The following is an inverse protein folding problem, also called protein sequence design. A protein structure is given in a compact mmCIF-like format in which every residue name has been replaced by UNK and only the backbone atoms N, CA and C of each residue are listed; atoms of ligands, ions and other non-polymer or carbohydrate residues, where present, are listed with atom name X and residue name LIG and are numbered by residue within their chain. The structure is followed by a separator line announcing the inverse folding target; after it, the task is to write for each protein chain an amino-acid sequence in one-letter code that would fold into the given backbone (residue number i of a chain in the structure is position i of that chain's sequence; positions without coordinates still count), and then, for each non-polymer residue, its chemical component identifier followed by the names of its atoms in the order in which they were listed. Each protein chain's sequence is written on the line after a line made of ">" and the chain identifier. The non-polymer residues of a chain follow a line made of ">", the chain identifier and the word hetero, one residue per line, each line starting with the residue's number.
data_IF_368168371041
#
_entry.id   IF_368168371041
#
_cell.length_a   1.000
_cell.length_b   1.000
_cell.length_c   1.000
_cell.angle_alpha   90.00
_cell.angle_beta   90.00
_cell.angle_gamma   90.00
#
_symmetry.space_group_name_H-M   'P 1'
#
loop_
_entity.id
_entity.type
_entity.pdbx_description
1 polymer ?
#
# COMPACT_ATOMS: atom_id res chain seq x y z
N UNK A 1 -44.79 41.47 11.77
CA UNK A 1 -44.36 39.97 12.13
C UNK A 1 -43.85 39.12 10.89
N UNK A 2 -42.33 39.34 10.95
CA UNK A 2 -41.84 39.06 9.79
C UNK A 2 -41.32 37.76 10.78
N UNK A 3 -41.46 36.55 10.23
CA UNK A 3 -41.15 35.51 9.86
C UNK A 3 -39.80 35.51 9.12
N UNK A 4 -38.26 35.62 9.44
CA UNK A 4 -37.34 35.32 8.55
C UNK A 4 -37.42 33.51 8.73
N UNK A 5 -37.99 33.10 7.92
CA UNK A 5 -37.53 31.81 7.14
C UNK A 5 -36.06 31.94 7.09
N UNK A 6 -35.49 32.17 7.96
CA UNK A 6 -33.60 31.80 7.28
C UNK A 6 -33.77 30.58 7.07
N UNK A 7 -33.69 30.68 5.43
CA UNK A 7 -32.86 29.51 5.03
C UNK A 7 -31.71 29.59 5.18
N UNK A 8 -31.04 28.75 5.99
CA UNK A 8 -29.54 28.51 6.24
C UNK A 8 -29.99 27.47 5.03
N UNK A 9 -29.69 28.18 3.97
CA UNK A 9 -29.09 26.72 2.79
C UNK A 9 -28.14 26.41 3.95
N UNK A 10 -28.29 25.42 4.37
CA UNK A 10 -26.60 24.59 4.14
C UNK A 10 -26.10 24.40 2.98
N UNK A 11 -24.94 25.32 2.54
CA UNK A 11 -23.84 24.58 1.99
C UNK A 11 -23.69 23.60 2.25
N UNK A 12 -24.58 22.24 2.20
CA UNK A 12 -23.70 20.85 1.43
C UNK A 12 -22.96 21.25 0.32
N UNK A 13 -21.59 21.87 1.03
CA UNK A 13 -20.61 21.91 0.32
C UNK A 13 -20.45 20.03 0.13
N UNK A 14 -21.00 19.15 -0.59
CA UNK A 14 -20.59 18.50 -0.69
C UNK A 14 -19.07 19.09 -2.16
N UNK A 15 -18.38 19.03 -1.30
CA UNK A 15 -17.17 18.71 -1.69
C UNK A 15 -16.91 17.74 -2.77
N UNK A 16 -17.43 17.73 -4.09
CA UNK A 16 -17.00 16.13 -4.49
C UNK A 16 -16.28 15.79 -4.20
N UNK A 17 -16.59 14.53 -3.63
CA UNK A 17 -15.89 13.67 -3.71
C UNK A 17 -15.30 12.84 -4.61
N UNK A 18 -13.83 13.56 -5.23
CA UNK A 18 -12.90 12.92 -5.80
C UNK A 18 -12.85 11.85 -4.96
N UNK A 19 -13.25 10.63 -5.21
CA UNK A 19 -12.83 9.09 -4.88
C UNK A 19 -11.68 9.33 -4.31
N UNK A 20 -11.08 9.04 -3.21
CA UNK A 20 -9.54 9.01 -3.09
C UNK A 20 -8.99 7.36 -3.69
N UNK A 21 -7.46 7.65 -4.08
CA UNK A 21 -7.13 6.54 -4.56
C UNK A 21 -6.83 4.89 -3.84
N UNK A 22 -6.93 5.32 -2.29
CA UNK A 22 -7.43 4.20 -1.33
C UNK A 22 -9.23 3.68 -1.59
N UNK A 23 -9.84 4.58 -2.17
CA UNK A 23 -11.42 3.54 -2.28
C UNK A 23 -11.33 2.94 -3.88
N UNK A 24 -10.58 3.51 -4.41
CA UNK A 24 -10.60 2.65 -6.28
C UNK A 24 -9.44 1.88 -6.13
N UNK A 25 -8.86 0.98 -4.89
CA UNK A 25 -7.70 0.31 -4.50
C UNK A 25 -8.33 -1.14 -4.01
N UNK A 26 -8.50 -2.08 -4.37
CA UNK A 26 -8.29 -3.03 -3.64
C UNK A 26 -6.75 -4.21 -3.26
N UNK A 27 -7.13 -4.99 -2.53
CA UNK A 27 -5.67 -5.81 -2.17
C UNK A 27 -5.96 -7.17 -2.00
N UNK A 28 -5.48 -8.13 -3.07
CA UNK A 28 -5.64 -9.52 -2.76
C UNK A 28 -4.50 -10.15 -2.35
N UNK A 29 -5.15 -11.72 -1.80
CA UNK A 29 -3.78 -12.10 -1.39
C UNK A 29 -2.62 -11.70 -0.72
N UNK A 30 -2.33 -10.75 0.36
CA UNK A 30 -1.66 -10.34 1.00
C UNK A 30 -0.96 -11.13 1.90
N UNK A 31 0.35 -11.60 2.02
CA UNK A 31 0.97 -12.48 2.78
C UNK A 31 2.35 -11.37 2.84
N UNK A 32 2.90 -12.19 3.89
CA UNK A 32 4.50 -11.85 4.91
C UNK A 32 5.34 -13.39 4.64
N UNK A 33 5.90 -13.15 4.05
CA UNK A 33 6.89 -14.47 3.92
C UNK A 33 7.83 -14.80 5.71
N UNK A 34 7.60 -15.85 5.93
CA UNK A 34 7.93 -16.36 7.24
C UNK A 34 9.53 -16.25 7.16
N UNK A 35 9.81 -15.29 8.10
CA UNK A 35 11.68 -15.21 7.80
C UNK A 35 12.25 -16.69 8.78
N UNK A 36 12.97 -16.84 8.85
CA UNK A 36 14.16 -17.28 9.43
C UNK A 36 14.52 -16.89 10.57
N UNK A 37 14.59 -17.52 11.70
CA UNK A 37 15.06 -16.97 12.88
C UNK A 37 15.93 -16.53 12.75
N UNK A 38 15.93 -14.99 13.62
CA UNK A 38 17.06 -14.18 13.37
C UNK A 38 17.68 -13.37 12.13
N UNK A 39 16.45 -13.31 11.22
CA UNK A 39 16.75 -12.80 9.34
C UNK A 39 16.45 -11.16 10.01
N UNK A 40 17.25 -10.28 9.18
CA UNK A 40 17.28 -8.91 9.59
C UNK A 40 16.03 -8.62 8.84
N UNK A 41 15.17 -9.03 7.74
CA UNK A 41 14.20 -8.57 6.93
C UNK A 41 13.65 -9.64 5.97
N UNK A 42 12.31 -9.37 5.65
CA UNK A 42 11.46 -10.28 4.85
C UNK A 42 10.64 -9.19 4.06
N UNK A 43 10.47 -10.17 2.85
CA UNK A 43 9.02 -9.40 2.04
C UNK A 43 7.86 -9.66 2.28
N UNK A 44 6.83 -8.64 2.07
CA UNK A 44 5.44 -9.23 2.08
C UNK A 44 5.08 -8.64 0.39
N UNK A 45 4.33 -9.70 0.51
CA UNK A 45 3.10 -9.59 -1.38
C UNK A 45 2.13 -9.25 -1.65
N UNK A 46 1.29 -8.99 -2.52
CA UNK A 46 0.10 -9.07 -2.51
C UNK A 46 -0.54 -8.48 -3.81
N UNK A 47 -1.29 -8.71 -4.81
CA UNK A 47 -1.81 -7.84 -5.65
C UNK A 47 -2.63 -6.84 -5.47
N UNK A 48 -1.96 -5.43 -5.85
CA UNK A 48 -2.82 -4.22 -5.89
C UNK A 48 -3.66 -3.72 -7.04
N UNK A 49 -5.02 -4.11 -7.10
CA UNK A 49 -6.33 -3.62 -7.95
C UNK A 49 -6.49 -2.79 -7.96
N UNK A 50 -6.30 -1.87 -8.99
CA UNK A 50 -7.32 0.03 -9.21
C UNK A 50 -8.34 -0.32 -10.64
N UNK A 51 -9.59 0.32 -9.69
CA UNK A 51 -10.63 -0.27 -10.33
C UNK A 51 -11.35 1.47 -10.67
N UNK A 52 -10.37 2.37 -10.71
CA UNK A 52 -11.11 3.85 -10.86
C UNK A 52 -9.87 4.00 -12.42
N UNK A 53 -10.37 5.01 -13.14
CA UNK A 53 -9.97 5.65 -14.56
C UNK A 53 -8.68 6.39 -14.36
N UNK A 54 -8.29 6.65 -13.08
CA UNK A 54 -6.61 7.38 -13.07
C UNK A 54 -5.58 6.24 -12.20
N UNK A 55 -4.71 6.19 -12.75
CA UNK A 55 -3.13 5.99 -12.39
C UNK A 55 -3.33 6.41 -11.20
N UNK A 56 -2.45 5.06 -9.84
CA UNK A 56 -2.43 5.13 -9.22
C UNK A 56 -0.76 4.85 -8.35
N UNK A 57 0.03 5.19 -7.46
CA UNK A 57 1.17 5.48 -7.64
C UNK A 57 1.10 4.77 -5.72
N UNK A 58 1.72 3.58 -5.65
CA UNK A 58 2.08 3.24 -3.90
C UNK A 58 3.05 3.97 -3.60
N UNK A 59 3.51 5.37 -2.76
CA UNK A 59 4.55 5.90 -2.66
C UNK A 59 5.38 5.53 -0.95
N UNK A 60 4.54 4.65 -0.25
CA UNK A 60 5.01 4.48 1.40
C UNK A 60 4.43 3.25 1.70
N UNK A 61 5.21 2.75 2.14
CA UNK A 61 4.63 0.99 3.40
C UNK A 61 4.89 1.39 4.49
N UNK A 62 4.26 1.08 5.60
CA UNK A 62 4.59 1.29 6.81
C UNK A 62 3.89 -0.64 7.65
N UNK A 63 4.81 -0.60 8.35
CA UNK A 63 4.30 -1.48 9.25
C UNK A 63 4.68 -1.59 10.52
N UNK A 64 4.00 -2.16 12.15
CA UNK A 64 4.66 -1.37 13.10
C UNK A 64 5.57 -3.27 13.25
N UNK A 65 5.74 -4.44 13.00
CA UNK A 65 6.21 -5.21 13.11
C UNK A 65 7.99 -5.15 12.53
N UNK A 66 8.22 -4.32 11.25
CA UNK A 66 9.61 -4.17 11.29
C UNK A 66 10.02 -2.34 11.52
N UNK A 67 11.29 -1.78 11.70
CA UNK A 67 11.80 -0.67 12.52
C UNK A 67 11.84 0.17 10.75
N UNK A 68 11.78 0.01 9.60
CA UNK A 68 11.77 0.46 8.57
C UNK A 68 10.79 -0.72 7.69
N UNK A 69 10.17 0.20 6.48
CA UNK A 69 9.11 -0.33 5.73
C UNK A 69 9.86 0.17 4.20
N UNK A 70 9.87 -0.62 3.38
CA UNK A 70 10.72 -0.09 1.79
C UNK A 70 9.53 -0.59 0.81
N UNK A 71 9.42 -0.20 -0.22
CA UNK A 71 9.37 -0.65 -1.48
C UNK A 71 10.62 -1.41 -2.56
N UNK A 72 10.59 -2.21 -2.76
CA UNK A 72 11.66 -2.59 -3.27
C UNK A 72 11.28 -3.22 -4.91
N UNK A 73 12.27 -3.83 -5.84
CA UNK A 73 11.96 -4.29 -6.97
C UNK A 73 13.40 -5.25 -6.86
N UNK A 74 13.37 -6.41 -7.74
CA UNK A 74 14.74 -6.91 -8.25
C UNK A 74 14.78 -6.69 -9.64
N UNK A 75 15.84 -5.97 -9.69
CA UNK A 75 16.79 -5.99 -10.98
C UNK A 75 17.39 -6.88 -12.07
N UNK A 76 17.49 -7.60 -12.84
CA UNK A 76 18.61 -8.05 -13.55
C UNK A 76 20.07 -7.75 -14.05
N UNK A 77 20.69 -7.05 -13.75
CA UNK A 77 22.08 -6.61 -13.49
C UNK A 77 22.79 -7.50 -13.88
N UNK A 78 23.11 -7.75 -15.25
CA UNK A 78 24.81 -8.23 -16.44
C UNK A 78 24.56 -9.70 -15.84
N UNK A 79 23.12 -10.14 -15.65
CA UNK A 79 22.84 -11.70 -15.10
C UNK A 79 22.69 -11.94 -13.72
N UNK A 80 22.84 -11.20 -12.45
CA UNK A 80 22.79 -10.87 -11.66
C UNK A 80 21.41 -10.12 -10.88
N UNK A 81 20.43 -11.06 -10.48
CA UNK A 81 19.51 -10.23 -9.73
C UNK A 81 20.08 -9.71 -8.22
N UNK A 82 19.53 -8.39 -8.46
CA UNK A 82 19.44 -7.36 -7.58
C UNK A 82 18.12 -6.84 -7.05
N UNK A 83 18.32 -6.74 -5.63
CA UNK A 83 16.99 -5.92 -4.68
C UNK A 83 17.45 -4.53 -5.08
N UNK A 84 16.78 -3.72 -5.16
CA UNK A 84 16.83 -1.97 -5.26
C UNK A 84 15.60 -1.41 -4.60
N UNK A 85 15.57 -0.34 -4.04
CA UNK A 85 14.34 0.24 -3.85
C UNK A 85 13.88 1.16 -5.13
N UNK A 86 12.84 1.40 -4.90
CA UNK A 86 11.89 2.34 -5.58
C UNK A 86 11.19 3.40 -5.43
N UNK A 87 10.85 4.32 -5.43
CA UNK A 87 10.49 5.50 -4.95
C UNK A 87 8.70 4.97 -5.05
N UNK A 88 8.38 4.34 -6.12
CA UNK A 88 7.02 4.43 -6.06
C UNK A 88 6.72 2.57 -6.98
N UNK A 89 5.78 2.04 -6.61
CA UNK A 89 4.76 1.43 -7.38
C UNK A 89 3.59 1.87 -8.16
N UNK A 90 3.87 1.89 -9.58
CA UNK A 90 2.75 2.41 -10.33
C UNK A 90 1.80 0.69 -10.64
N UNK A 91 0.49 1.34 -10.45
CA UNK A 91 -0.85 0.55 -10.79
C UNK A 91 -1.49 1.67 -11.11
N UNK A 92 -1.68 0.87 -12.58
CA UNK A 92 -2.59 1.49 -13.97
C UNK A 92 -3.98 2.01 -13.36
N UNK A 93 -4.67 2.64 -14.26
CA UNK A 93 -5.99 2.65 -14.17
C UNK A 93 -6.45 1.89 -14.91
N UNK A 94 -7.73 0.36 -13.80
CA UNK A 94 -8.18 -0.70 -14.38
C UNK A 94 -7.20 -1.69 -14.85
N UNK A 95 -6.12 -1.38 -13.84
CA UNK A 95 -5.03 -2.66 -13.92
C UNK A 95 -4.92 -2.92 -12.47
N UNK A 96 -3.67 -3.60 -12.45
CA UNK A 96 -2.79 -4.29 -11.03
C UNK A 96 -1.43 -4.18 -11.26
N UNK A 97 -1.21 -4.25 -9.90
CA UNK A 97 0.91 -4.55 -9.93
C UNK A 97 0.44 -5.65 -9.04
N UNK A 98 1.40 -6.65 -9.36
CA UNK A 98 1.78 -7.84 -8.61
C UNK A 98 2.55 -7.94 -7.90
N UNK A 99 2.92 -7.96 -6.71
CA UNK A 99 3.81 -8.28 -6.11
C UNK A 99 4.21 -9.26 -5.60
N UNK A 100 5.49 -10.03 -5.26
CA UNK A 100 5.79 -11.46 -5.65
C UNK A 100 6.94 -11.52 -5.65
N UNK A 101 7.53 -12.92 -5.17
CA UNK A 101 9.25 -13.02 -5.36
C UNK A 101 9.37 -13.14 -6.19
N UNK A 102 11.09 -12.15 -6.59
CA UNK A 102 11.83 -12.48 -7.63
C UNK A 102 11.31 -10.80 -8.57
N UNK A 103 10.15 -10.16 -7.76
CA UNK A 103 9.50 -8.64 -8.72
C UNK A 103 9.51 -7.93 -7.39
N UNK A 104 8.42 -7.00 -7.66
CA UNK A 104 8.21 -5.96 -7.04
C UNK A 104 7.48 -6.49 -5.18
N UNK A 105 7.70 -6.05 -4.01
CA UNK A 105 7.49 -5.96 -2.98
C UNK A 105 7.98 -5.25 -2.02
N UNK A 106 7.00 -5.02 -0.71
CA UNK A 106 7.24 -4.89 0.55
C UNK A 106 8.21 -5.31 1.10
N UNK A 107 9.48 -4.41 1.46
CA UNK A 107 10.17 -4.87 2.61
C UNK A 107 10.33 -4.65 3.85
N UNK A 108 10.13 -5.35 4.40
CA UNK A 108 10.24 -5.08 6.11
C UNK A 108 11.79 -5.07 6.53
N UNK A 109 12.20 -4.19 7.42
CA UNK A 109 13.43 -4.12 7.54
C UNK A 109 13.69 -4.28 9.12
N UNK A 110 14.56 -5.04 9.44
CA UNK A 110 14.81 -4.67 11.49
C UNK A 110 13.26 -5.44 12.23
N UNK A 111 13.24 -6.76 11.46
CA UNK A 111 12.07 -7.07 12.30
C UNK A 111 12.17 -6.88 13.97
N UNK A 112 11.36 -6.76 14.59
CA UNK A 112 11.25 -6.06 16.25
C UNK A 112 10.62 -7.50 16.98
N UNK A 113 10.41 -8.58 16.59
CA UNK A 113 10.18 -10.22 17.01
C UNK A 113 10.46 -11.45 15.88
N UNK A 114 10.68 -12.27 16.38
CA UNK A 114 10.24 -13.59 15.31
C UNK A 114 9.00 -13.72 15.25
N UNK A 115 8.59 -13.59 13.56
CA UNK A 115 7.78 -14.25 12.80
C UNK A 115 6.88 -15.49 13.46
N UNK A 116 6.22 -15.88 13.53
CA UNK A 116 5.40 -17.43 13.16
C UNK A 116 4.53 -17.40 12.02
N UNK A 117 4.17 -18.94 11.87
CA UNK A 117 3.04 -19.23 10.80
C UNK A 117 1.72 -18.95 11.46
N UNK A 118 1.04 -18.02 10.99
CA UNK A 118 -0.30 -17.21 11.24
C UNK A 118 -0.13 -16.18 11.69
N UNK A 119 0.34 -15.50 12.14
CA UNK A 119 0.65 -14.05 12.20
C UNK A 119 0.10 -13.00 11.03
N UNK A 120 -0.85 -12.37 11.39
CA UNK A 120 -0.96 -11.18 11.11
C UNK A 120 -0.30 -9.40 10.68
N UNK A 121 -0.17 -8.96 9.84
CA UNK A 121 1.15 -8.11 9.76
C UNK A 121 0.04 -6.89 9.37
N UNK A 122 -0.12 -6.24 9.91
CA UNK A 122 -0.81 -4.74 9.09
C UNK A 122 0.28 -4.05 8.65
N UNK A 123 -0.28 -4.11 7.32
CA UNK A 123 0.85 -2.85 6.23
C UNK A 123 0.57 -2.15 5.83
N UNK A 124 0.22 -0.60 6.15
CA UNK A 124 -0.21 0.59 5.75
C UNK A 124 0.35 0.91 4.00
N UNK A 125 -0.13 0.85 2.76
CA UNK A 125 -0.27 1.46 1.95
C UNK A 125 -0.31 2.80 1.76
N UNK A 126 0.43 3.82 1.73
CA UNK A 126 -0.05 5.01 1.09
C UNK A 126 0.28 5.68 -0.19
N UNK A 127 -0.41 6.27 -0.97
CA UNK A 127 -0.93 6.94 -2.15
C UNK A 127 -0.70 7.80 -2.44
N UNK A 128 -0.15 8.13 -4.08
CA UNK A 128 0.57 9.65 -4.40
C UNK A 128 -0.71 10.65 -4.03
N UNK A 129 -1.97 10.76 -4.02
CA UNK A 129 -2.91 11.16 -3.40
C UNK A 129 -2.82 11.83 -1.80
N UNK A 130 -1.78 10.99 -1.03
CA UNK A 130 -2.31 10.97 0.00
C UNK A 130 -2.91 10.36 1.08
N UNK A 131 -3.86 9.55 0.29
CA UNK A 131 -4.66 8.84 0.71
C UNK A 131 -3.93 7.49 1.14
N UNK A 132 -4.80 6.38 2.28
CA UNK A 132 -3.74 5.27 2.79
C UNK A 132 -4.92 4.25 2.92
N UNK A 133 -4.69 3.09 2.86
CA UNK A 133 -5.61 1.81 2.74
C UNK A 133 -4.41 0.60 4.00
N UNK A 134 -5.24 0.30 4.70
CA UNK A 134 -4.36 -0.72 5.99
C UNK A 134 -5.00 -2.18 5.02
N UNK A 135 -3.43 -3.16 5.22
CA UNK A 135 -3.94 -4.44 4.74
C UNK A 135 -3.31 -5.11 5.73
N UNK A 136 -3.78 -6.46 5.96
CA UNK A 136 -3.82 -7.72 7.00
C UNK A 136 -3.00 -8.66 6.40
N UNK A 137 -1.93 -8.26 6.26
CA UNK A 137 -1.04 -9.94 5.13
C UNK A 137 -0.39 -10.76 6.30
#
# INVERSE_FOLDING_TARGET
>A
MKKFSLLLASLMVSAGALAAAADMVTVDEPYVRLAPPNAPATGAFMVIKNAGDKDVKVVKADNPASKATELHTHLNENGVMKMRPVAAIDVKSKGEAVLKPGGLHVMLINLNAPMKEGDVVPITLTFDDGSSKKVDA
#
